data_IF_538579847895
#
_entry.id   IF_538579847895
#
_cell.length_a   1.000
_cell.length_b   1.000
_cell.length_c   1.000
_cell.angle_alpha   90.00
_cell.angle_beta   90.00
_cell.angle_gamma   90.00
#
_symmetry.space_group_name_H-M   'P 1'
#
loop_
_entity.id
_entity.type
_entity.pdbx_description
1 polymer ?
#
# COMPACT_ATOMS: atom_id res chain seq x y z
N UNK A 1 -18.77 -2.01 -8.34
CA UNK A 1 -18.37 -0.73 -7.50
C UNK A 1 -19.29 -1.23 -6.30
N UNK A 2 -20.78 -0.87 -6.45
CA UNK A 2 -21.92 -1.33 -4.92
C UNK A 2 -21.65 -2.64 -4.04
N UNK A 3 -21.48 -3.61 -4.61
CA UNK A 3 -21.25 -4.68 -4.32
C UNK A 3 -20.08 -5.29 -3.76
N UNK A 4 -19.22 -4.68 -4.21
CA UNK A 4 -17.62 -4.64 -3.55
C UNK A 4 -17.51 -4.07 -2.31
N UNK A 5 -18.49 -2.44 -2.13
CA UNK A 5 -19.13 -1.78 -1.08
C UNK A 5 -19.28 -2.49 0.08
N UNK A 6 -20.68 -3.38 -0.33
CA UNK A 6 -21.42 -4.32 0.37
C UNK A 6 -20.62 -5.70 1.01
N UNK A 7 -19.15 -5.88 0.43
CA UNK A 7 -18.77 -6.90 1.02
C UNK A 7 -17.81 -6.46 2.22
N UNK A 8 -17.05 -4.99 1.69
CA UNK A 8 -15.89 -3.94 2.59
C UNK A 8 -16.90 -3.75 3.73
N UNK A 9 -18.65 -3.78 3.98
CA UNK A 9 -18.92 -3.30 4.79
C UNK A 9 -19.33 -4.61 5.82
N UNK A 10 -19.79 -5.90 5.32
CA UNK A 10 -20.30 -6.84 6.25
C UNK A 10 -18.52 -7.92 6.83
N UNK A 11 -17.97 -7.54 5.79
CA UNK A 11 -16.25 -7.49 6.50
C UNK A 11 -16.04 -6.81 7.50
N UNK A 12 -16.03 -5.21 7.48
CA UNK A 12 -16.28 -4.54 8.53
C UNK A 12 -17.35 -4.67 9.77
N UNK A 13 -17.95 -4.94 9.48
CA UNK A 13 -19.29 -5.75 10.62
C UNK A 13 -18.81 -6.89 11.47
N UNK A 14 -18.31 -7.49 10.38
CA UNK A 14 -18.05 -9.08 11.17
C UNK A 14 -16.53 -8.93 11.99
N UNK A 15 -15.40 -8.05 11.61
CA UNK A 15 -14.26 -7.54 12.09
C UNK A 15 -15.18 -7.09 13.93
N UNK A 16 -15.27 -6.31 13.94
CA UNK A 16 -15.69 -5.65 14.96
C UNK A 16 -16.34 -6.44 16.43
N UNK A 17 -17.58 -7.19 15.42
CA UNK A 17 -18.58 -8.10 16.31
C UNK A 17 -17.52 -9.27 16.80
N UNK A 18 -16.39 -9.66 16.46
CA UNK A 18 -15.65 -10.38 17.11
C UNK A 18 -14.97 -9.95 18.39
N UNK A 19 -14.64 -8.85 18.88
CA UNK A 19 -14.18 -8.93 20.22
C UNK A 19 -15.48 -8.94 21.05
N UNK A 20 -16.57 -8.40 20.53
CA UNK A 20 -17.89 -8.61 21.40
C UNK A 20 -17.96 -10.45 21.79
N UNK A 21 -18.24 -11.03 20.80
CA UNK A 21 -18.33 -12.77 21.26
C UNK A 21 -16.94 -12.63 22.25
N UNK A 22 -15.83 -12.44 21.69
CA UNK A 22 -15.20 -12.89 22.97
C UNK A 22 -14.78 -12.33 24.34
N UNK A 23 -15.17 -11.60 24.29
CA UNK A 23 -15.77 -10.57 25.85
C UNK A 23 -16.89 -12.01 26.65
N UNK A 24 -18.02 -12.20 25.72
CA UNK A 24 -19.21 -12.93 25.94
C UNK A 24 -18.97 -14.32 26.23
N UNK A 25 -17.68 -14.85 25.64
CA UNK A 25 -17.00 -15.82 25.91
C UNK A 25 -15.76 -16.28 27.03
N UNK A 26 -15.30 -15.46 27.52
CA UNK A 26 -14.54 -15.45 28.50
C UNK A 26 -15.26 -14.48 29.89
N UNK A 27 -16.07 -13.88 29.34
CA UNK A 27 -17.24 -13.62 30.51
C UNK A 27 -18.13 -15.04 30.61
N UNK A 28 -18.83 -15.93 30.16
CA UNK A 28 -19.00 -17.44 29.92
C UNK A 28 -17.98 -18.32 30.59
N UNK A 29 -17.30 -18.22 30.55
CA UNK A 29 -15.50 -19.03 31.09
C UNK A 29 -15.39 -18.51 32.44
N UNK A 30 -16.08 -17.32 32.58
CA UNK A 30 -15.83 -17.01 34.31
C UNK A 30 -16.90 -17.50 35.32
N UNK A 31 -17.93 -17.78 34.52
CA UNK A 31 -19.22 -17.94 35.54
C UNK A 31 -18.64 -19.43 36.07
N UNK A 32 -19.42 -19.77 37.53
CA UNK A 32 -19.34 -21.08 37.45
C UNK A 32 -20.41 -22.28 36.98
N UNK A 33 -21.78 -21.32 37.16
CA UNK A 33 -22.69 -22.69 36.58
C UNK A 33 -22.79 -22.22 34.78
N UNK A 34 -22.05 -23.43 34.41
CA UNK A 34 -21.86 -23.80 32.58
C UNK A 34 -22.70 -24.37 32.42
N UNK A 35 -23.56 -24.12 31.03
CA UNK A 35 -24.48 -25.04 30.45
C UNK A 35 -23.56 -25.39 29.17
N UNK A 36 -23.19 -27.01 28.94
CA UNK A 36 -22.44 -27.31 27.68
C UNK A 36 -22.87 -26.74 26.25
N UNK A 37 -24.03 -26.50 26.47
CA UNK A 37 -24.81 -26.26 25.33
C UNK A 37 -24.65 -24.85 24.72
N UNK A 38 -24.54 -24.15 25.70
CA UNK A 38 -24.43 -22.01 25.85
C UNK A 38 -22.93 -21.99 25.02
N UNK A 39 -21.65 -22.86 25.56
CA UNK A 39 -20.34 -22.71 25.08
C UNK A 39 -20.55 -23.22 23.93
N UNK A 40 -20.99 -24.24 23.50
CA UNK A 40 -21.17 -24.72 22.21
C UNK A 40 -21.38 -23.62 20.94
N UNK A 41 -22.43 -23.06 21.66
CA UNK A 41 -23.15 -22.02 20.40
C UNK A 41 -22.31 -20.60 20.18
N UNK A 42 -21.41 -20.46 21.45
CA UNK A 42 -20.61 -19.36 21.31
C UNK A 42 -19.41 -19.20 20.29
N UNK A 43 -18.85 -20.51 20.81
CA UNK A 43 -17.80 -21.19 19.54
C UNK A 43 -17.82 -21.31 18.80
N UNK A 44 -19.37 -21.54 18.02
CA UNK A 44 -20.16 -21.40 16.79
C UNK A 44 -20.11 -20.58 16.34
N UNK A 45 -20.62 -19.42 17.35
CA UNK A 45 -20.93 -17.94 16.53
C UNK A 45 -19.41 -17.34 16.07
N UNK A 46 -18.33 -17.59 17.43
CA UNK A 46 -17.38 -17.39 16.86
C UNK A 46 -16.64 -17.82 15.29
N UNK A 47 -16.94 -18.82 14.80
CA UNK A 47 -16.70 -19.30 13.70
C UNK A 47 -16.97 -18.72 13.04
N UNK A 48 -18.71 -19.02 13.25
CA UNK A 48 -19.22 -18.04 11.65
C UNK A 48 -18.47 -16.86 11.41
N UNK A 49 -18.38 -16.00 12.49
CA UNK A 49 -17.93 -14.78 12.18
C UNK A 49 -17.08 -14.41 11.67
N UNK A 50 -15.85 -15.41 11.59
CA UNK A 50 -14.38 -15.29 11.30
C UNK A 50 -14.76 -16.16 10.05
N UNK A 51 -15.61 -16.75 9.68
CA UNK A 51 -15.71 -17.21 8.25
C UNK A 51 -16.34 -16.31 7.39
N UNK A 52 -17.20 -15.96 8.12
CA UNK A 52 -17.84 -14.50 7.06
C UNK A 52 -17.01 -13.33 7.11
N UNK A 53 -15.77 -12.75 8.29
CA UNK A 53 -15.13 -11.88 7.62
C UNK A 53 -14.14 -12.25 6.61
N UNK A 54 -13.73 -13.44 6.85
CA UNK A 54 -12.26 -14.28 5.84
C UNK A 54 -12.93 -14.10 4.46
N UNK A 55 -14.24 -14.84 4.28
CA UNK A 55 -14.97 -15.00 3.15
C UNK A 55 -15.07 -13.22 2.15
N UNK A 56 -16.24 -12.66 3.06
CA UNK A 56 -16.20 -11.01 2.39
C UNK A 56 -14.96 -10.41 1.62
N UNK A 57 -13.65 -10.50 2.96
CA UNK A 57 -12.54 -9.86 2.76
C UNK A 57 -12.37 -10.06 1.62
N UNK A 58 -12.02 -11.32 1.20
CA UNK A 58 -11.47 -11.95 -0.22
C UNK A 58 -12.55 -11.79 -1.09
N UNK A 59 -13.48 -11.92 -1.30
CA UNK A 59 -14.44 -11.10 -2.33
C UNK A 59 -14.15 -9.73 -2.85
N UNK A 60 -14.16 -8.81 -1.76
CA UNK A 60 -13.91 -7.33 -1.85
C UNK A 60 -12.90 -7.47 -2.37
N UNK A 61 -11.51 -7.97 -1.86
CA UNK A 61 -9.80 -7.43 -2.72
C UNK A 61 -9.80 -8.14 -4.54
N UNK A 62 -10.64 -9.89 -4.37
CA UNK A 62 -10.87 -10.36 -5.89
C UNK A 62 -11.42 -9.30 -6.82
N UNK A 63 -12.65 -8.75 -6.37
CA UNK A 63 -13.82 -8.25 -7.12
C UNK A 63 -13.06 -6.75 -7.55
N UNK A 64 -12.96 -6.12 -6.15
CA UNK A 64 -11.96 -4.62 -6.56
C UNK A 64 -10.80 -4.94 -7.22
N UNK A 65 -9.84 -5.49 -7.39
CA UNK A 65 -9.51 -5.82 -8.58
C UNK A 65 -9.65 -6.44 -9.75
N UNK A 66 -10.32 -6.71 -9.94
CA UNK A 66 -11.40 -7.00 -10.92
C UNK A 66 -11.98 -6.18 -11.66
N UNK A 67 -12.28 -5.44 -11.21
CA UNK A 67 -12.54 -4.20 -11.46
C UNK A 67 -11.75 -2.72 -11.97
N UNK A 68 -11.10 -2.68 -11.18
CA UNK A 68 -9.52 -2.07 -11.36
C UNK A 68 -9.06 -2.35 -13.10
N UNK A 69 -8.77 -4.14 -13.17
CA UNK A 69 -7.98 -4.55 -14.37
C UNK A 69 -9.18 -4.10 -15.59
N UNK A 70 -10.85 -4.01 -15.35
CA UNK A 70 -11.70 -3.59 -16.43
C UNK A 70 -11.39 -2.26 -16.58
N UNK A 71 -11.02 -1.38 -15.95
CA UNK A 71 -11.01 0.26 -15.44
C UNK A 71 -9.67 0.54 -16.58
N UNK A 72 -8.60 -0.38 -16.16
CA UNK A 72 -7.28 0.16 -17.00
C UNK A 72 -7.31 -0.34 -18.52
N UNK A 73 -7.98 -1.75 -19.00
CA UNK A 73 -8.45 -1.95 -20.10
C UNK A 73 -9.39 -0.97 -20.71
N UNK A 74 -10.61 -0.30 -20.36
CA UNK A 74 -10.86 0.86 -21.18
C UNK A 74 -10.24 1.86 -21.25
N UNK A 75 -9.41 2.06 -20.19
CA UNK A 75 -8.39 3.52 -20.32
C UNK A 75 -7.38 3.42 -21.68
N UNK A 76 -6.80 2.16 -21.49
CA UNK A 76 -5.70 1.64 -22.54
C UNK A 76 -6.33 1.66 -23.88
N UNK A 77 -7.84 1.39 -24.42
CA UNK A 77 -8.54 1.36 -25.45
C UNK A 77 -9.23 2.42 -26.19
N UNK A 78 -9.49 3.82 -24.53
CA UNK A 78 -9.47 5.06 -24.78
C UNK A 78 -8.20 5.80 -25.79
N UNK A 79 -7.21 5.92 -25.21
CA UNK A 79 -5.84 6.22 -25.41
C UNK A 79 -5.63 5.90 -26.54
N UNK A 80 -5.80 4.23 -26.74
CA UNK A 80 -5.40 3.81 -27.90
C UNK A 80 -6.05 4.06 -29.30
N UNK A 81 -7.51 4.48 -29.29
CA UNK A 81 -8.52 4.80 -30.26
C UNK A 81 -8.58 7.05 -30.31
N UNK A 82 -7.75 7.38 -29.46
CA UNK A 82 -7.38 8.81 -29.44
C UNK A 82 -6.16 8.80 -30.37
N UNK A 83 -5.05 7.86 -29.97
CA UNK A 83 -3.91 7.87 -30.54
C UNK A 83 -4.21 8.14 -32.27
N UNK A 84 -5.03 7.03 -32.87
CA UNK A 84 -5.36 6.90 -34.05
C UNK A 84 -6.09 8.18 -34.60
N UNK A 85 -6.58 8.91 -34.28
CA UNK A 85 -7.32 10.15 -34.64
C UNK A 85 -6.41 11.48 -34.36
N UNK A 86 -5.23 11.49 -33.80
CA UNK A 86 -4.46 12.43 -33.59
C UNK A 86 -3.68 12.83 -34.38
N UNK A 87 -4.03 14.20 -35.09
CA UNK A 87 -3.27 15.15 -35.87
C UNK A 87 -1.34 14.73 -36.27
N UNK A 88 -0.93 14.83 -36.93
CA UNK A 88 0.52 14.59 -37.37
C UNK A 88 1.22 15.39 -36.40
N UNK A 89 0.95 16.91 -36.17
CA UNK A 89 1.40 17.79 -35.37
C UNK A 89 1.55 17.80 -33.71
N UNK A 90 0.27 17.22 -33.46
CA UNK A 90 0.17 16.33 -31.99
C UNK A 90 1.12 14.57 -31.30
N UNK A 91 1.31 14.04 -33.14
CA UNK A 91 2.51 12.92 -32.62
C UNK A 91 3.61 13.71 -32.47
N UNK A 92 4.04 14.63 -33.32
CA UNK A 92 5.46 15.66 -33.19
C UNK A 92 5.58 15.57 -31.55
N UNK A 93 5.24 16.10 -31.20
CA UNK A 93 4.86 16.74 -29.62
C UNK A 93 4.62 16.06 -28.26
N UNK A 94 4.06 14.86 -29.24
CA UNK A 94 3.27 13.69 -27.68
C UNK A 94 3.95 12.73 -28.84
N UNK A 95 4.94 11.72 -28.63
CA UNK A 95 5.51 10.58 -29.49
C UNK A 95 4.31 9.55 -28.93
N UNK A 96 3.85 8.35 -29.56
CA UNK A 96 3.26 7.55 -29.49
C UNK A 96 3.83 6.87 -28.24
N UNK A 97 4.59 6.54 -28.50
CA UNK A 97 5.59 5.84 -27.32
C UNK A 97 5.84 6.32 -26.14
N UNK A 98 5.80 7.58 -26.11
CA UNK A 98 6.16 8.57 -24.86
C UNK A 98 4.79 8.33 -23.94
N UNK A 99 3.12 8.45 -24.74
CA UNK A 99 2.16 8.34 -23.92
C UNK A 99 1.84 6.86 -23.91
N UNK A 100 1.93 5.47 -24.30
CA UNK A 100 1.77 4.46 -23.79
C UNK A 100 2.28 4.27 -22.84
N UNK A 101 4.05 4.53 -22.61
CA UNK A 101 4.87 4.36 -21.50
C UNK A 101 3.97 5.57 -20.02
N UNK A 102 3.78 6.59 -20.23
CA UNK A 102 2.71 7.15 -19.53
C UNK A 102 1.39 6.28 -18.91
N UNK A 103 0.80 5.66 -19.71
CA UNK A 103 -0.08 4.95 -19.68
C UNK A 103 -0.32 3.48 -18.86
N UNK A 104 1.27 3.09 -19.63
CA UNK A 104 1.42 1.66 -18.54
C UNK A 104 1.75 1.36 -17.05
N UNK A 105 2.69 3.17 -16.91
CA UNK A 105 3.01 3.31 -15.37
C UNK A 105 1.74 3.75 -14.61
N UNK A 106 0.97 4.46 -15.77
CA UNK A 106 -0.32 4.75 -14.54
C UNK A 106 -1.11 3.86 -14.36
N UNK A 107 -1.58 3.09 -15.43
CA UNK A 107 -2.38 1.95 -15.48
C UNK A 107 -2.45 0.59 -13.94
N UNK A 108 -0.80 0.82 -13.53
CA UNK A 108 -0.74 -0.25 -12.53
C UNK A 108 -1.51 0.15 -11.54
N UNK A 109 -1.52 1.78 -11.11
CA UNK A 109 -1.93 2.37 -9.88
C UNK A 109 -3.59 2.41 -10.10
N UNK A 110 -4.07 2.38 -11.50
CA UNK A 110 -5.55 2.35 -11.50
C UNK A 110 -6.15 0.69 -11.18
N UNK A 111 -5.28 -0.20 -11.09
CA UNK A 111 -5.88 -1.62 -10.36
C UNK A 111 -6.16 -1.49 -9.01
N UNK A 112 -5.58 -0.54 -8.37
CA UNK A 112 -4.94 -0.62 -6.83
C UNK A 112 -6.56 0.66 -6.79
N UNK A 113 -6.58 1.31 -7.34
CA UNK A 113 -7.54 2.71 -6.57
C UNK A 113 -8.90 2.54 -6.19
N UNK A 114 -9.44 1.19 -6.82
CA UNK A 114 -10.80 1.06 -6.24
C UNK A 114 -10.37 -0.10 -4.85
N UNK A 115 -9.25 -0.15 -4.86
CA UNK A 115 -9.18 -1.40 -3.46
C UNK A 115 -8.86 -0.15 -1.99
N UNK A 116 -8.14 0.96 -2.57
CA UNK A 116 -7.59 1.96 -1.90
C UNK A 116 -9.19 2.99 -1.73
N UNK A 117 -10.24 3.64 -2.19
CA UNK A 117 -11.34 4.05 -2.51
C UNK A 117 -12.17 3.31 -1.12
N UNK A 118 -12.24 1.93 -1.50
CA UNK A 118 -12.61 1.07 -0.66
C UNK A 118 -12.43 0.83 1.22
N UNK A 119 -11.58 0.54 1.04
CA UNK A 119 -10.53 0.80 2.10
C UNK A 119 -10.80 1.80 2.56
N UNK A 120 -10.58 3.57 2.51
CA UNK A 120 -10.41 4.58 3.19
C UNK A 120 -11.78 4.54 3.92
N UNK A 121 -13.26 4.65 3.39
CA UNK A 121 -14.10 4.65 4.30
C UNK A 121 -14.14 3.67 5.24
N UNK A 122 -14.17 2.23 4.92
CA UNK A 122 -14.46 1.02 5.57
C UNK A 122 -13.00 1.33 6.87
N UNK A 123 -12.23 1.46 6.58
CA UNK A 123 -11.30 1.83 8.10
C UNK A 123 -11.33 2.97 8.73
N UNK A 124 -11.95 4.11 8.27
CA UNK A 124 -12.88 4.89 9.27
C UNK A 124 -14.14 4.04 9.48
N UNK A 125 -14.57 3.87 9.41
CA UNK A 125 -15.87 3.24 10.11
C UNK A 125 -15.46 2.22 11.02
N UNK A 126 -14.06 1.48 11.23
CA UNK A 126 -14.18 0.45 11.73
C UNK A 126 -13.39 0.95 12.70
N UNK A 127 -12.61 2.16 12.37
CA UNK A 127 -11.53 2.60 13.46
C UNK A 127 -12.86 3.18 14.78
N UNK A 128 -13.77 4.25 14.49
CA UNK A 128 -14.71 4.60 15.22
C UNK A 128 -15.52 3.60 16.24
N UNK A 129 -16.25 2.35 15.21
CA UNK A 129 -17.34 1.23 15.68
C UNK A 129 -15.78 0.64 16.58
N UNK A 130 -14.27 0.23 16.06
CA UNK A 130 -13.76 -0.30 17.30
C UNK A 130 -13.39 0.60 18.90
N UNK A 131 -13.66 1.60 18.34
CA UNK A 131 -12.81 2.66 19.77
C UNK A 131 -14.25 2.29 20.64
N UNK A 132 -15.51 2.11 19.92
CA UNK A 132 -16.47 2.11 20.70
C UNK A 132 -17.39 0.86 21.29
N UNK A 133 -16.53 -0.42 20.83
CA UNK A 133 -16.36 -1.75 21.86
C UNK A 133 -15.00 -1.66 22.50
N UNK A 134 -14.23 -0.87 22.65
CA UNK A 134 -13.67 -1.19 23.38
C UNK A 134 -13.40 0.19 24.53
N UNK A 135 -14.18 0.79 24.60
CA UNK A 135 -15.05 1.79 25.87
C UNK A 135 -15.94 0.88 26.41
N UNK A 136 -17.11 0.44 25.63
CA UNK A 136 -17.91 -0.73 26.09
C UNK A 136 -17.20 -1.80 26.85
N UNK A 137 -15.45 -2.32 26.56
CA UNK A 137 -15.53 -3.84 27.05
C UNK A 137 -14.78 -3.31 28.57
N UNK A 138 -14.04 -2.25 28.02
CA UNK A 138 -12.52 -2.00 29.19
C UNK A 138 -12.95 -1.15 29.91
N UNK A 139 -14.05 0.10 29.24
CA UNK A 139 -14.41 1.03 30.10
C UNK A 139 -13.61 2.28 30.06
N UNK A 140 -13.11 3.36 30.82
CA UNK A 140 -12.53 4.13 30.69
C UNK A 140 -10.59 3.80 30.82
N UNK A 141 -10.60 2.85 31.59
CA UNK A 141 -9.30 2.21 31.70
C UNK A 141 -8.65 2.12 30.06
N UNK A 142 -9.51 1.95 29.23
CA UNK A 142 -8.50 1.59 27.78
C UNK A 142 -8.48 3.00 27.08
N UNK A 143 -8.69 4.67 27.70
CA UNK A 143 -8.12 5.48 27.42
C UNK A 143 -6.28 5.38 27.50
N UNK A 144 -6.01 5.05 28.46
CA UNK A 144 -4.33 4.68 28.31
C UNK A 144 -3.82 4.00 26.87
N UNK A 145 -4.46 2.83 27.14
CA UNK A 145 -4.39 1.87 25.79
C UNK A 145 -4.41 2.82 24.13
N UNK A 146 -5.53 3.59 24.25
CA UNK A 146 -5.45 4.64 22.87
C UNK A 146 -4.67 5.46 23.10
N UNK A 147 -4.22 6.22 24.12
CA UNK A 147 -3.17 7.42 24.10
C UNK A 147 -2.05 6.47 23.32
N UNK A 148 -1.44 5.13 24.27
CA UNK A 148 -0.11 4.73 23.49
C UNK A 148 -0.58 4.56 22.48
N UNK A 149 -1.30 3.79 21.59
CA UNK A 149 -1.24 3.82 19.83
C UNK A 149 -1.61 4.94 19.07
N UNK A 150 -1.72 6.59 19.85
CA UNK A 150 -1.81 7.34 19.16
C UNK A 150 -0.43 7.52 19.33
N UNK A 151 0.21 7.59 20.32
CA UNK A 151 1.81 8.36 20.23
C UNK A 151 2.64 7.26 19.28
N UNK A 152 2.70 6.23 19.59
CA UNK A 152 3.17 5.29 18.43
C UNK A 152 2.83 5.65 17.11
N UNK A 153 1.39 5.88 16.65
CA UNK A 153 0.76 6.17 15.48
C UNK A 153 1.26 7.33 14.65
N UNK A 154 1.77 8.10 15.71
CA UNK A 154 2.57 9.57 15.14
C UNK A 154 3.74 9.68 15.32
N UNK A 155 4.49 8.91 16.09
CA UNK A 155 6.05 8.35 15.63
C UNK A 155 6.26 7.83 14.23
N UNK A 156 5.35 6.23 13.67
CA UNK A 156 5.31 6.37 12.59
C UNK A 156 5.32 6.92 11.31
N UNK A 157 4.12 8.17 11.61
CA UNK A 157 4.16 8.56 10.66
C UNK A 157 5.47 9.98 10.05
N UNK A 158 6.27 9.98 11.49
CA UNK A 158 7.29 10.99 11.31
C UNK A 158 8.34 9.79 10.64
N UNK A 159 8.89 8.85 11.26
CA UNK A 159 9.66 8.12 10.70
C UNK A 159 9.63 7.49 9.25
N UNK A 160 7.89 7.21 8.59
CA UNK A 160 7.85 7.11 7.57
C UNK A 160 8.01 8.01 6.63
N UNK A 161 7.83 9.33 7.22
CA UNK A 161 7.75 10.52 6.02
C UNK A 161 9.67 10.55 6.18
N UNK A 162 10.81 10.25 7.47
CA UNK A 162 11.66 10.34 7.04
C UNK A 162 12.27 9.44 6.04
N UNK A 163 11.72 8.21 6.04
CA UNK A 163 12.16 6.89 5.31
C UNK A 163 12.14 7.61 3.66
N UNK A 164 10.61 7.86 3.69
CA UNK A 164 10.57 8.34 2.31
C UNK A 164 11.38 9.22 1.16
N UNK A 165 11.88 10.44 2.81
CA UNK A 165 12.33 11.28 1.89
C UNK A 165 14.06 10.55 1.08
N UNK A 166 14.51 9.93 2.18
CA UNK A 166 15.96 9.54 1.82
C UNK A 166 15.80 8.21 0.75
N UNK A 167 14.39 7.37 0.59
CA UNK A 167 14.71 6.86 -0.57
C UNK A 167 13.91 7.17 -1.76
N UNK A 168 13.78 8.89 -1.88
CA UNK A 168 13.34 9.76 -2.78
C UNK A 168 14.46 10.50 -3.29
N UNK A 169 15.35 10.36 -2.43
CA UNK A 169 16.99 10.97 -2.70
C UNK A 169 17.63 9.72 -3.18
N UNK A 170 17.68 8.53 -2.90
CA UNK A 170 18.37 7.43 -3.28
C UNK A 170 18.03 7.47 -4.55
N UNK A 171 16.78 7.25 -4.96
CA UNK A 171 16.25 7.31 -6.33
C UNK A 171 16.81 7.99 -7.28
N UNK A 172 16.58 9.79 -7.13
CA UNK A 172 17.00 9.87 -7.53
C UNK A 172 18.68 10.26 -8.01
N UNK A 173 19.94 9.54 -6.97
CA UNK A 173 21.26 10.09 -7.10
C UNK A 173 21.28 8.46 -8.03
N UNK A 174 20.71 7.19 -8.18
CA UNK A 174 20.19 6.40 -8.99
C UNK A 174 19.95 6.63 -10.33
N UNK A 175 19.21 6.97 -10.46
CA UNK A 175 19.09 8.10 -11.55
C UNK A 175 19.58 8.79 -12.63
N UNK A 176 21.03 9.23 -11.55
CA UNK A 176 21.35 9.97 -12.23
C UNK A 176 22.85 9.07 -12.97
N UNK A 177 23.62 8.01 -11.86
CA UNK A 177 24.21 6.99 -11.97
C UNK A 177 23.75 6.48 -13.87
N UNK A 178 22.27 5.69 -13.35
CA UNK A 178 21.90 5.01 -14.57
C UNK A 178 22.17 5.75 -15.97
N UNK A 179 21.71 7.07 -15.89
CA UNK A 179 21.97 8.14 -17.10
C UNK A 179 23.44 8.14 -17.07
N UNK A 180 24.57 8.44 -16.66
CA UNK A 180 25.38 8.89 -16.95
C UNK A 180 26.45 7.11 -17.44
N UNK A 181 25.57 6.21 -16.75
CA UNK A 181 26.01 4.89 -17.27
C UNK A 181 25.43 4.63 -19.08
N UNK A 182 24.31 4.93 -19.11
CA UNK A 182 23.80 4.68 -20.55
C UNK A 182 24.47 5.69 -21.45
N UNK A 183 24.65 7.47 -21.14
CA UNK A 183 25.66 8.13 -21.96
C UNK A 183 27.21 7.05 -22.66
N UNK A 184 27.87 6.75 -21.27
CA UNK A 184 29.01 5.91 -21.41
C UNK A 184 28.66 4.61 -22.52
N UNK A 185 27.86 3.98 -22.38
CA UNK A 185 27.57 2.90 -22.96
C UNK A 185 27.16 3.60 -24.43
N UNK A 186 26.82 4.24 -25.31
CA UNK A 186 25.65 5.03 -26.08
C UNK A 186 27.00 5.46 -26.92
N UNK A 187 27.90 5.90 -25.93
CA UNK A 187 29.29 6.61 -26.48
C UNK A 187 30.82 6.09 -26.89
N UNK A 188 30.66 4.58 -26.33
CA UNK A 188 31.59 3.86 -25.81
C UNK A 188 33.14 3.70 -26.99
N UNK A 189 32.34 3.86 -28.52
CA UNK A 189 33.57 3.87 -29.85
C UNK A 189 34.26 4.90 -29.36
N UNK A 190 33.93 6.48 -29.10
CA UNK A 190 34.36 7.87 -28.48
C UNK A 190 35.51 7.71 -27.37
N UNK A 191 35.20 6.88 -26.57
CA UNK A 191 35.69 6.92 -25.54
C UNK A 191 36.78 6.14 -25.65
N UNK A 192 36.74 5.09 -26.08
CA UNK A 192 37.76 4.13 -26.21
C UNK A 192 39.13 4.89 -27.50
N UNK A 193 38.47 5.11 -28.67
CA UNK A 193 39.34 5.73 -29.78
C UNK A 193 40.19 7.14 -28.95
N UNK A 194 39.66 7.94 -27.76
CA UNK A 194 40.70 8.75 -26.58
C UNK A 194 40.89 8.41 -25.56
N UNK A 195 40.81 7.07 -25.58
CA UNK A 195 41.43 6.20 -24.07
C UNK A 195 40.75 7.41 -23.03
N UNK A 196 39.46 7.61 -22.86
CA UNK A 196 38.88 8.61 -22.08
C UNK A 196 38.22 7.77 -20.51
N UNK A 197 38.31 5.94 -20.64
CA UNK A 197 37.66 5.28 -19.88
C UNK A 197 37.62 5.52 -18.51
N UNK A 198 39.28 6.11 -17.58
CA UNK A 198 39.24 6.03 -16.90
C UNK A 198 38.78 7.50 -16.31
N UNK A 199 38.76 8.50 -16.85
CA UNK A 199 37.40 9.55 -16.75
C UNK A 199 36.28 9.70 -16.46
N UNK A 200 35.58 8.54 -17.35
CA UNK A 200 34.27 8.71 -17.59
C UNK A 200 33.77 7.09 -16.56
N UNK A 201 34.74 6.89 -16.19
CA UNK A 201 34.93 5.72 -14.62
C UNK A 201 34.36 6.44 -13.31
N UNK A 202 35.77 7.54 -13.56
CA UNK A 202 35.75 8.12 -12.30
C UNK A 202 34.81 8.91 -12.16
N UNK A 203 33.58 9.24 -13.25
CA UNK A 203 32.84 10.03 -13.09
C UNK A 203 31.29 9.00 -12.15
N UNK A 204 31.62 7.93 -13.44
CA UNK A 204 29.97 7.23 -12.32
C UNK A 204 30.67 6.93 -10.89
N UNK A 205 31.80 6.47 -10.41
CA UNK A 205 32.11 6.65 -8.85
C UNK A 205 32.02 7.12 -8.12
N UNK A 206 32.13 8.26 -8.98
CA UNK A 206 31.75 9.50 -7.99
C UNK A 206 30.06 9.97 -7.54
N UNK A 207 29.49 9.75 -8.47
CA UNK A 207 27.68 9.05 -8.28
C UNK A 207 27.57 7.84 -7.59
N UNK A 208 28.08 6.90 -7.98
CA UNK A 208 28.01 5.71 -7.25
C UNK A 208 28.44 5.69 -5.51
N UNK A 209 29.47 6.59 -5.08
CA UNK A 209 29.67 6.79 -3.78
C UNK A 209 28.72 7.92 -3.37
N UNK A 210 27.84 8.88 -4.77
CA UNK A 210 26.69 9.72 -3.50
C UNK A 210 25.21 8.62 -3.40
N UNK A 211 25.03 7.81 -4.59
CA UNK A 211 24.40 6.71 -4.29
C UNK A 211 24.27 6.36 -3.27
N UNK A 212 25.48 5.45 -2.45
CA UNK A 212 25.76 4.76 -1.52
C UNK A 212 25.48 5.96 -0.41
N UNK A 213 25.89 6.71 0.05
CA UNK A 213 25.27 7.98 0.95
C UNK A 213 24.18 7.60 1.26
N UNK A 214 23.49 7.96 0.09
CA UNK A 214 21.95 8.21 0.45
C UNK A 214 20.76 6.65 0.86
N UNK A 215 21.96 5.29 0.28
CA UNK A 215 21.38 3.89 0.28
C UNK A 215 21.46 3.63 1.40
N UNK A 216 22.71 4.04 2.47
CA UNK A 216 22.57 3.80 3.53
C UNK A 216 21.77 4.58 4.66
N UNK A 217 21.85 5.90 4.55
CA UNK A 217 20.67 6.55 5.59
C UNK A 217 19.13 6.02 5.06
N UNK A 218 18.82 5.63 3.85
CA UNK A 218 17.51 5.29 4.01
C UNK A 218 17.21 3.63 4.23
N UNK A 219 18.25 2.40 4.40
CA UNK A 219 18.16 1.42 5.28
C UNK A 219 18.56 1.82 6.60
N UNK A 220 19.20 2.57 7.48
CA UNK A 220 19.17 3.14 9.00
C UNK A 220 17.58 3.50 8.95
N UNK A 221 17.41 4.45 8.25
CA UNK A 221 15.96 4.64 8.38
C UNK A 221 14.67 3.97 8.49
N UNK A 222 14.77 2.62 7.47
CA UNK A 222 13.92 1.73 7.32
C UNK A 222 14.04 0.73 8.22
N UNK A 223 15.05 0.47 8.95
CA UNK A 223 15.25 -0.62 10.09
C UNK A 223 14.78 0.59 11.16
N UNK A 224 14.76 1.43 11.56
CA UNK A 224 13.76 2.31 12.55
C UNK A 224 13.24 2.69 12.37
N UNK A 225 12.29 2.86 11.09
CA UNK A 225 10.54 2.42 11.24
C UNK A 225 10.16 0.85 11.33
N UNK A 226 11.07 0.11 11.05
CA UNK A 226 10.55 -1.35 11.21
C UNK A 226 10.32 -1.73 12.79
N UNK A 227 11.38 -1.18 13.60
CA UNK A 227 11.31 -1.35 15.15
C UNK A 227 10.17 -0.47 16.07
N UNK A 228 9.44 -0.03 15.46
CA UNK A 228 7.84 0.87 15.73
C UNK A 228 6.55 -0.15 15.48
N UNK A 229 6.83 -1.45 14.58
CA UNK A 229 5.42 -2.30 14.32
C UNK A 229 6.72 -3.53 14.69
#
# INVERSE_FOLDING_TARGET
>A
MIFVGVCALLRTLAVVTSPILLDAFVQYSNNEHKTRLGGLLLVGCLMIVKFTESFFQRYWFFNSRRSGMRMRYALMMAIYRKQLKLSGLVKRRHSAGKIINYVEVNAYRMIESMNWFHMGWSLSLQLFLTISVLFKVVGLSGILGLVLVLIIGFLNIHFEKMYNKCESLFKVAQGERLLAMSDVLNNMKIIKLQSWEEKFKNVVDLLRENEHKFLAKSQINKSSSGVLY
#
